data_IF_920366189470
#
_entry.id   IF_920366189470
#
_cell.length_a   1.000
_cell.length_b   1.000
_cell.length_c   1.000
_cell.angle_alpha   90.00
_cell.angle_beta   90.00
_cell.angle_gamma   90.00
#
_symmetry.space_group_name_H-M   'P 1'
#
loop_
_entity.id
_entity.type
_entity.pdbx_description
1 polymer ?
#
# COMPACT_ATOMS: atom_id res chain seq x y z
N UNK A 1 16.50 22.36 -23.97
CA UNK A 1 16.24 20.77 -24.58
C UNK A 1 14.49 20.47 -23.36
N UNK A 2 13.82 20.28 -24.48
CA UNK A 2 12.08 20.49 -23.61
C UNK A 2 12.05 19.36 -23.06
N UNK A 3 11.66 19.73 -21.75
CA UNK A 3 11.51 17.99 -20.69
C UNK A 3 9.86 18.30 -20.20
N UNK A 4 9.87 17.18 -19.43
CA UNK A 4 8.08 17.08 -18.96
C UNK A 4 8.68 16.25 -17.40
N UNK A 5 7.86 16.83 -16.63
CA UNK A 5 7.98 16.75 -15.27
C UNK A 5 6.43 16.37 -14.37
N UNK A 6 6.53 15.49 -13.95
CA UNK A 6 5.17 14.92 -13.19
C UNK A 6 5.66 14.35 -12.09
N UNK A 7 4.83 14.72 -11.17
CA UNK A 7 4.85 14.05 -9.68
C UNK A 7 3.13 13.12 -9.43
N UNK A 8 3.35 12.27 -9.17
CA UNK A 8 2.33 11.47 -8.27
C UNK A 8 2.37 11.05 -7.04
N UNK A 9 1.49 11.05 -6.38
CA UNK A 9 1.59 10.39 -5.05
C UNK A 9 0.53 9.29 -4.92
N UNK A 10 1.01 7.81 -4.01
CA UNK A 10 -0.12 7.16 -3.52
C UNK A 10 -0.42 6.72 -2.25
N UNK A 11 -1.02 6.58 -1.41
CA UNK A 11 -0.96 6.08 -0.31
C UNK A 11 -0.56 4.66 0.06
N UNK A 12 -0.01 4.55 1.29
CA UNK A 12 0.02 2.75 1.49
C UNK A 12 -1.52 2.51 2.17
N UNK A 13 -1.86 1.29 2.52
CA UNK A 13 -2.82 0.79 2.84
C UNK A 13 -2.28 -0.32 3.87
N UNK A 14 -3.30 -0.53 4.88
CA UNK A 14 -3.30 -1.76 5.87
C UNK A 14 -4.67 -2.63 5.73
N UNK A 15 -3.49 -3.58 5.37
CA UNK A 15 -5.06 -5.03 5.47
C UNK A 15 -5.63 -5.74 6.66
N UNK A 16 -6.80 -5.77 6.73
CA UNK A 16 -7.52 -6.55 7.63
C UNK A 16 -7.70 -7.95 7.30
N UNK A 17 -8.01 -7.25 6.56
CA UNK A 17 -8.23 -9.41 5.61
C UNK A 17 -6.70 -9.20 5.21
N UNK A 18 -5.46 -10.28 5.10
CA UNK A 18 -4.15 -10.70 4.87
C UNK A 18 -4.30 -10.96 3.36
N UNK A 19 -3.18 -10.31 2.42
CA UNK A 19 -2.86 -10.90 0.83
C UNK A 19 -1.74 -11.86 1.85
N UNK A 20 -1.72 -13.02 1.23
CA UNK A 20 -1.09 -13.65 1.96
C UNK A 20 -0.69 -15.46 0.86
N UNK A 21 0.47 -15.36 0.52
CA UNK A 21 0.54 -16.93 -0.53
C UNK A 21 0.57 -16.06 -2.19
N UNK A 22 0.24 -17.05 -2.49
CA UNK A 22 0.73 -16.61 -4.67
C UNK A 22 0.00 -17.84 -5.37
N UNK A 23 -0.73 -17.73 -5.98
CA UNK A 23 -0.79 -18.84 -7.37
C UNK A 23 -0.53 -18.37 -8.44
N UNK A 24 0.16 -16.82 -8.46
CA UNK A 24 0.83 -16.83 -9.30
C UNK A 24 2.05 -15.52 -9.32
N UNK A 25 3.27 -16.27 -8.85
CA UNK A 25 4.23 -15.46 -8.50
C UNK A 25 4.62 -13.96 -9.36
N UNK A 26 4.42 -14.66 -10.76
CA UNK A 26 5.21 -13.93 -11.63
C UNK A 26 4.29 -12.64 -12.09
N UNK A 27 3.08 -12.55 -11.84
CA UNK A 27 2.53 -11.49 -11.77
C UNK A 27 1.71 -11.20 -10.43
N UNK A 28 2.40 -11.81 -9.88
CA UNK A 28 1.97 -11.49 -8.03
C UNK A 28 0.03 -11.60 -7.82
N UNK A 29 -0.57 -12.53 -8.47
CA UNK A 29 -1.56 -13.18 -8.45
C UNK A 29 -2.40 -13.62 -6.96
N UNK A 30 -2.83 -13.05 -6.14
CA UNK A 30 -3.18 -13.78 -4.58
C UNK A 30 -3.49 -15.12 -4.73
N UNK A 31 -2.80 -15.93 -3.67
CA UNK A 31 -4.05 -17.05 -3.56
C UNK A 31 -5.23 -17.57 -2.39
N UNK A 32 -5.63 -15.88 -1.86
CA UNK A 32 -6.36 -15.92 -1.19
C UNK A 32 -6.86 -13.77 -1.24
N UNK A 33 -8.40 -13.86 -1.03
CA UNK A 33 -8.54 -12.39 -1.07
C UNK A 33 -7.97 -11.63 0.11
N UNK A 34 -7.93 -10.16 -0.35
CA UNK A 34 -7.58 -9.18 0.77
C UNK A 34 -8.00 -8.23 1.23
N UNK A 35 -8.97 -7.68 2.54
CA UNK A 35 -9.46 -6.12 2.42
C UNK A 35 -8.75 -5.07 2.78
N UNK A 36 -8.53 -4.09 2.32
CA UNK A 36 -7.13 -3.08 3.44
C UNK A 36 -8.16 -1.76 3.29
N UNK A 37 -7.41 -1.07 4.34
CA UNK A 37 -8.00 0.59 4.53
C UNK A 37 -6.65 1.07 3.84
N UNK A 38 -7.03 2.23 2.78
CA UNK A 38 -6.00 2.88 2.50
C UNK A 38 -5.87 4.35 3.04
N UNK A 39 -4.47 4.61 3.61
CA UNK A 39 -4.14 5.69 4.10
C UNK A 39 -4.44 7.21 3.64
N UNK A 40 -4.02 8.15 4.56
CA UNK A 40 -4.14 9.62 3.63
C UNK A 40 -2.94 10.04 3.61
N UNK A 41 -1.81 10.01 4.62
CA UNK A 41 -0.72 10.99 4.93
C UNK A 41 0.36 9.94 4.89
N UNK A 42 0.48 8.83 5.44
CA UNK A 42 1.16 7.89 5.14
C UNK A 42 1.17 7.19 3.07
N UNK A 43 2.25 8.11 2.86
CA UNK A 43 2.31 7.77 1.47
C UNK A 43 3.70 8.53 0.73
N UNK A 44 3.65 7.24 -0.57
CA UNK A 44 4.72 7.71 -1.09
C UNK A 44 4.77 8.42 -2.32
N UNK A 45 5.58 9.46 -2.93
CA UNK A 45 5.97 10.49 -4.12
C UNK A 45 7.08 10.16 -4.44
N UNK A 46 6.94 10.39 -5.99
CA UNK A 46 7.24 9.92 -7.28
C UNK A 46 7.58 11.15 -8.24
N UNK A 47 8.46 11.63 -8.48
CA UNK A 47 9.01 12.44 -9.16
C UNK A 47 9.03 12.00 -10.69
N UNK A 48 8.73 11.96 -11.82
CA UNK A 48 9.45 11.79 -13.29
C UNK A 48 9.82 12.48 -14.07
N UNK A 49 10.72 12.65 -14.73
CA UNK A 49 11.53 13.79 -15.52
C UNK A 49 11.64 13.13 -16.28
N UNK A 50 10.88 13.72 -17.42
CA UNK A 50 11.33 13.14 -19.14
C UNK A 50 12.09 14.24 -19.53
N UNK A 51 13.43 13.63 -20.63
CA UNK A 51 14.27 14.48 -21.12
C UNK A 51 14.45 14.16 -22.50
N UNK A 52 14.19 15.01 -23.29
CA UNK A 52 14.22 14.45 -24.59
C UNK A 52 15.74 14.20 -25.11
N UNK A 53 16.22 13.33 -26.20
CA UNK A 53 16.80 12.69 -27.32
C UNK A 53 18.18 12.13 -26.23
N UNK A 54 18.01 11.24 -25.14
CA UNK A 54 18.85 9.80 -24.49
C UNK A 54 17.81 8.99 -24.57
N UNK A 55 18.12 7.60 -24.19
CA UNK A 55 17.43 6.70 -24.09
C UNK A 55 18.00 6.10 -22.47
N UNK A 56 17.01 5.20 -21.64
CA UNK A 56 17.07 5.32 -20.24
C UNK A 56 16.41 5.60 -19.40
N UNK A 57 16.19 4.39 -18.23
CA UNK A 57 15.31 4.99 -16.80
C UNK A 57 16.58 4.66 -16.06
N UNK A 58 16.91 5.72 -14.94
CA UNK A 58 17.68 6.00 -13.99
C UNK A 58 16.51 6.14 -12.59
N UNK A 59 16.81 6.12 -11.58
CA UNK A 59 16.57 6.35 -10.41
C UNK A 59 17.66 7.05 -9.72
N UNK A 60 17.23 8.07 -8.68
CA UNK A 60 18.34 9.11 -7.88
C UNK A 60 18.14 8.69 -6.59
N UNK A 61 18.70 9.32 -5.85
CA UNK A 61 18.62 8.81 -4.12
C UNK A 61 18.71 10.87 -3.61
N UNK A 62 17.77 11.08 -4.60
CA UNK A 62 17.25 13.05 -4.02
C UNK A 62 15.36 12.76 -3.80
N UNK A 63 15.23 13.94 -3.05
CA UNK A 63 14.10 14.09 -2.99
C UNK A 63 13.11 14.66 -3.90
N UNK A 64 11.84 14.58 -4.43
CA UNK A 64 10.61 15.19 -5.41
C UNK A 64 11.27 16.78 -5.11
N UNK A 65 11.01 17.46 -6.15
CA UNK A 65 10.62 18.65 -6.03
C UNK A 65 9.59 19.81 -6.02
N UNK A 66 8.91 19.30 -4.82
CA UNK A 66 7.38 19.81 -5.04
C UNK A 66 7.58 21.19 -4.62
N UNK A 67 6.74 22.41 -4.43
CA UNK A 67 6.34 23.61 -4.10
C UNK A 67 6.12 23.57 -2.98
N UNK A 68 7.15 24.04 -1.66
CA UNK A 68 6.87 24.68 -0.35
C UNK A 68 7.62 22.85 -0.14
N UNK A 69 8.34 22.18 -0.81
CA UNK A 69 9.24 21.19 0.02
C UNK A 69 8.62 19.92 0.06
N UNK A 70 9.38 18.76 -0.39
CA UNK A 70 8.52 17.32 -0.49
C UNK A 70 8.80 16.73 1.45
N UNK A 71 7.39 16.25 1.74
CA UNK A 71 7.61 15.81 2.96
C UNK A 71 8.29 14.70 2.82
N UNK A 72 8.83 14.26 4.09
CA UNK A 72 9.56 12.68 4.16
C UNK A 72 11.19 13.01 3.47
N UNK A 73 11.28 11.44 3.50
CA UNK A 73 12.72 11.24 3.47
C UNK A 73 12.79 10.33 1.87
N UNK A 74 14.44 10.57 1.25
CA UNK A 74 14.48 9.30 -0.09
C UNK A 74 14.73 8.10 0.28
N UNK A 75 14.23 7.01 0.42
CA UNK A 75 14.27 5.62 0.86
C UNK A 75 15.95 5.33 -0.04
N UNK A 76 16.79 4.35 0.34
CA UNK A 76 17.83 3.87 0.32
C UNK A 76 17.69 2.52 0.08
N UNK A 77 17.59 2.07 -1.55
CA UNK A 77 17.44 1.29 -2.38
C UNK A 77 18.35 0.14 -2.75
N UNK A 78 18.56 -0.90 -2.78
CA UNK A 78 19.76 -1.91 -3.13
C UNK A 78 19.67 -1.53 -4.84
N UNK A 79 20.73 -2.35 -5.49
CA UNK A 79 20.97 -2.57 -6.60
C UNK A 79 19.47 -3.14 -7.28
N UNK A 80 19.20 -4.40 -6.45
CA UNK A 80 17.78 -5.12 -6.75
C UNK A 80 17.05 -4.61 -6.54
N UNK A 81 16.95 -3.51 -5.60
CA UNK A 81 15.23 -2.52 -5.39
C UNK A 81 15.47 -1.84 -6.87
N UNK A 82 16.42 -0.80 -7.49
CA UNK A 82 16.47 -0.20 -8.70
C UNK A 82 16.31 -0.74 -9.94
N UNK A 83 16.85 -2.18 -9.77
CA UNK A 83 16.56 -2.88 -11.45
C UNK A 83 14.41 -3.26 -10.98
N UNK A 84 14.20 -3.24 -9.89
CA UNK A 84 12.71 -3.83 -9.53
C UNK A 84 12.01 -2.22 -10.17
N UNK A 85 12.20 -1.35 -10.09
CA UNK A 85 12.23 0.30 -10.16
C UNK A 85 11.89 0.40 -11.74
N UNK A 86 13.15 -0.21 -12.65
CA UNK A 86 13.31 0.13 -14.06
C UNK A 86 12.72 -0.59 -14.50
N UNK A 87 12.47 -2.02 -14.29
CA UNK A 87 11.98 -3.02 -14.92
C UNK A 87 10.31 -2.84 -14.62
N UNK A 88 9.46 -2.44 -13.98
CA UNK A 88 8.29 -1.84 -13.64
C UNK A 88 8.08 -0.59 -14.38
N UNK A 89 9.01 0.46 -14.69
CA UNK A 89 8.93 1.38 -15.78
C UNK A 89 8.96 0.81 -17.31
N UNK A 90 9.40 -0.10 -17.54
CA UNK A 90 9.66 -0.82 -18.76
C UNK A 90 8.34 -1.47 -19.41
N UNK A 91 7.42 -2.21 -17.98
CA UNK A 91 6.03 -3.01 -17.68
C UNK A 91 4.83 -2.14 -17.96
N UNK A 92 5.10 -0.85 -17.22
CA UNK A 92 4.12 0.43 -17.20
C UNK A 92 4.12 0.78 -18.91
N UNK A 93 5.23 1.00 -19.52
CA UNK A 93 5.84 1.43 -21.03
C UNK A 93 4.52 0.60 -21.90
N UNK A 94 5.08 -0.89 -21.69
CA UNK A 94 4.54 -1.80 -22.70
C UNK A 94 2.96 -2.05 -22.62
N UNK A 95 2.39 -1.31 -21.54
CA UNK A 95 1.37 -1.85 -21.68
C UNK A 95 0.40 -0.13 -22.11
N UNK A 96 0.94 0.78 -22.14
CA UNK A 96 0.44 2.43 -22.08
C UNK A 96 -0.21 2.30 -23.93
N UNK A 97 -0.16 1.99 -24.67
CA UNK A 97 -0.33 2.01 -26.37
C UNK A 97 -1.81 1.33 -26.02
N UNK A 98 -2.31 -0.13 -25.93
CA UNK A 98 -3.30 -0.69 -25.77
C UNK A 98 -4.22 0.24 -24.94
N UNK A 99 -3.92 0.24 -23.70
CA UNK A 99 -4.66 1.33 -22.61
C UNK A 99 -5.05 2.17 -23.01
N UNK A 100 -4.02 3.19 -23.40
CA UNK A 100 -4.56 4.88 -23.95
C UNK A 100 -5.18 4.96 -24.94
N UNK A 101 -5.44 3.90 -25.94
CA UNK A 101 -6.05 3.56 -27.39
C UNK A 101 -7.57 3.23 -26.58
N UNK A 102 -8.01 2.40 -25.96
CA UNK A 102 -8.95 1.96 -25.15
C UNK A 102 -9.99 3.08 -24.59
N UNK A 103 -8.87 3.94 -23.75
CA UNK A 103 -9.45 5.28 -22.93
C UNK A 103 -9.22 6.04 -23.51
N UNK A 104 -9.12 6.48 -25.08
CA UNK A 104 -8.81 7.61 -25.81
C UNK A 104 -8.07 8.57 -25.15
N UNK A 105 -7.05 8.40 -24.66
CA UNK A 105 -6.52 9.11 -24.21
C UNK A 105 -4.95 9.34 -25.35
N UNK A 106 -4.28 10.83 -25.92
CA UNK A 106 -3.47 10.94 -26.76
C UNK A 106 -2.02 10.32 -26.05
N UNK A 107 -1.34 9.42 -27.26
CA UNK A 107 -0.50 9.22 -26.23
C UNK A 107 1.00 9.82 -27.16
N UNK A 108 1.75 10.32 -26.01
CA UNK A 108 2.84 11.41 -26.92
C UNK A 108 4.11 10.47 -27.69
N UNK A 109 3.73 10.22 -28.27
CA UNK A 109 4.72 9.01 -29.30
C UNK A 109 5.97 9.47 -29.61
N UNK A 110 6.61 10.90 -29.60
CA UNK A 110 7.79 11.04 -29.62
C UNK A 110 8.32 10.70 -28.88
N UNK A 111 8.27 10.88 -27.42
CA UNK A 111 8.67 10.55 -26.07
C UNK A 111 8.45 9.48 -25.50
N UNK A 112 7.66 8.82 -26.34
CA UNK A 112 7.39 7.51 -26.14
C UNK A 112 8.37 6.50 -26.37
N UNK A 113 9.36 6.83 -27.82
CA UNK A 113 10.29 6.33 -28.80
C UNK A 113 11.22 6.68 -28.00
N UNK A 114 11.53 7.64 -27.72
CA UNK A 114 12.79 8.25 -27.39
C UNK A 114 13.09 9.29 -25.77
N UNK A 115 13.11 8.71 -24.93
CA UNK A 115 13.06 9.78 -24.00
C UNK A 115 14.22 9.09 -22.90
N UNK A 116 14.79 9.82 -21.83
CA UNK A 116 15.56 9.69 -21.34
C UNK A 116 14.22 9.58 -19.75
N UNK A 117 14.15 8.61 -18.71
CA UNK A 117 13.23 8.93 -17.57
C UNK A 117 13.98 8.76 -16.27
N UNK A 118 14.14 9.75 -15.89
CA UNK A 118 14.92 10.47 -14.32
C UNK A 118 14.10 10.01 -13.12
N UNK A 119 14.35 8.98 -12.43
CA UNK A 119 13.14 9.15 -11.25
C UNK A 119 13.64 9.30 -9.52
N UNK A 120 12.96 10.29 -9.07
CA UNK A 120 13.23 10.62 -7.70
C UNK A 120 11.83 9.86 -6.86
N UNK A 121 12.10 9.96 -5.67
CA UNK A 121 11.26 9.05 -4.79
C UNK A 121 10.84 9.57 -3.44
N UNK A 122 10.39 9.56 -2.74
CA UNK A 122 10.16 9.94 -1.33
C UNK A 122 9.30 8.88 -0.50
N UNK A 123 9.07 8.97 0.78
CA UNK A 123 8.11 8.11 1.53
C UNK A 123 7.72 9.18 2.88
N UNK A 124 6.46 9.75 3.09
CA UNK A 124 6.25 10.57 4.26
C UNK A 124 6.43 9.72 5.50
N UNK A 125 7.00 8.46 5.79
CA UNK A 125 7.31 7.49 6.59
C UNK A 125 8.91 6.93 6.77
N UNK A 126 9.06 6.36 7.93
CA UNK A 126 10.14 6.11 7.95
C UNK A 126 10.42 4.82 6.75
N UNK A 127 11.62 4.33 6.61
CA UNK A 127 11.93 3.24 5.67
C UNK A 127 11.96 2.32 6.38
N UNK A 128 11.50 0.87 5.97
CA UNK A 128 11.62 -0.61 7.01
C UNK A 128 10.30 -0.62 8.03
N UNK A 129 9.86 0.22 8.01
CA UNK A 129 8.60 0.89 9.28
C UNK A 129 7.37 -0.36 8.97
N UNK A 130 7.56 -1.16 8.31
CA UNK A 130 6.10 -2.44 7.88
C UNK A 130 5.07 -1.67 7.61
N UNK A 131 5.16 -0.12 7.19
CA UNK A 131 3.76 0.06 6.24
C UNK A 131 3.39 0.24 5.04
N UNK A 132 4.03 -1.03 4.41
CA UNK A 132 3.50 -0.87 3.21
C UNK A 132 4.10 -0.16 1.82
N UNK A 133 5.70 0.03 1.95
CA UNK A 133 6.16 1.08 0.98
C UNK A 133 6.30 0.52 -0.37
N UNK A 134 6.40 -0.82 -0.05
CA UNK A 134 6.36 -0.85 -2.11
C UNK A 134 4.93 -0.80 -2.42
N UNK A 135 3.78 -1.02 -2.14
CA UNK A 135 2.53 -0.98 -2.36
C UNK A 135 2.48 0.75 -2.41
N UNK A 136 2.62 1.58 -1.86
CA UNK A 136 2.50 2.96 -2.19
C UNK A 136 3.39 3.73 -3.30
N UNK A 137 4.72 3.07 -3.32
CA UNK A 137 5.97 3.41 -4.06
C UNK A 137 5.66 3.20 -5.13
N UNK A 138 5.05 1.65 -5.79
CA UNK A 138 5.10 1.15 -6.82
C UNK A 138 3.33 1.88 -7.86
N UNK A 139 2.12 2.08 -6.83
CA UNK A 139 1.38 2.59 -7.40
C UNK A 139 1.90 4.24 -7.78
N UNK A 140 2.26 5.25 -6.88
CA UNK A 140 3.05 5.93 -7.24
C UNK A 140 3.60 6.20 -8.52
N UNK A 141 4.50 5.27 -8.71
CA UNK A 141 5.59 5.06 -10.11
C UNK A 141 4.84 4.85 -11.01
N UNK A 142 3.49 3.43 -10.97
CA UNK A 142 2.83 3.46 -12.26
C UNK A 142 1.92 4.78 -12.76
N UNK A 143 1.33 5.40 -11.92
CA UNK A 143 0.96 6.59 -11.91
C UNK A 143 1.61 8.16 -13.06
N UNK A 144 2.62 8.19 -12.38
CA UNK A 144 3.48 8.91 -12.95
C UNK A 144 4.15 8.98 -13.89
N UNK A 145 4.29 7.13 -13.91
CA UNK A 145 4.75 7.11 -15.88
C UNK A 145 3.57 6.91 -16.61
N UNK A 146 2.20 6.95 -16.19
CA UNK A 146 0.90 6.57 -17.12
C UNK A 146 1.57 8.24 -17.47
N UNK A 147 1.05 8.95 -17.17
CA UNK A 147 0.44 10.17 -16.97
C UNK A 147 1.85 11.22 -17.66
N UNK A 148 3.13 10.49 -17.94
CA UNK A 148 3.80 11.34 -18.26
C UNK A 148 3.99 10.76 -19.87
N UNK A 149 3.22 9.76 -19.81
CA UNK A 149 3.19 9.54 -21.34
C UNK A 149 2.10 9.95 -22.46
N UNK A 150 1.08 10.41 -21.79
CA UNK A 150 0.08 11.53 -22.19
C UNK A 150 0.24 12.43 -23.06
N UNK A 151 -0.17 12.91 -23.82
CA UNK A 151 0.03 14.17 -24.37
C UNK A 151 -0.46 15.23 -24.17
N UNK A 152 -1.64 15.15 -23.74
CA UNK A 152 -2.61 16.23 -22.53
C UNK A 152 -2.56 15.80 -21.39
N UNK A 153 -2.19 16.27 -20.42
CA UNK A 153 -2.43 16.33 -19.17
C UNK A 153 -4.44 16.51 -18.85
N UNK A 154 -4.87 17.57 -19.45
CA UNK A 154 -6.04 17.87 -19.08
C UNK A 154 -7.20 16.38 -19.59
N UNK A 155 -6.92 15.92 -21.15
CA UNK A 155 -7.36 14.47 -21.06
C UNK A 155 -6.78 13.51 -19.84
N UNK A 156 -6.11 13.68 -19.57
CA UNK A 156 -5.34 12.25 -18.74
C UNK A 156 -6.37 12.24 -17.38
N UNK A 157 -6.10 13.66 -16.96
CA UNK A 157 -6.95 13.88 -15.47
C UNK A 157 -8.16 13.74 -15.46
N UNK A 158 -9.28 14.65 -16.78
CA UNK A 158 -10.39 14.62 -16.88
C UNK A 158 -11.28 12.61 -17.01
N UNK A 159 -9.76 11.81 -17.59
CA UNK A 159 -10.62 10.30 -17.80
C UNK A 159 -10.11 9.36 -16.56
N UNK A 160 -9.09 10.19 -16.00
CA UNK A 160 -8.53 9.32 -14.58
C UNK A 160 -9.34 9.37 -13.35
N UNK A 161 -9.84 11.38 -13.53
CA UNK A 161 -11.24 10.92 -12.70
C UNK A 161 -12.32 10.64 -12.51
N UNK A 162 -12.89 10.98 -14.19
CA UNK A 162 -14.65 9.97 -14.32
C UNK A 162 -14.27 8.49 -14.67
N UNK A 163 -13.43 7.43 -14.94
CA UNK A 163 -13.29 6.18 -15.35
C UNK A 163 -12.47 5.64 -13.97
N UNK A 164 -12.78 4.60 -13.00
CA UNK A 164 -12.41 3.43 -12.30
C UNK A 164 -12.13 2.79 -13.04
N UNK A 165 -12.48 2.27 -13.91
CA UNK A 165 -12.02 0.79 -14.47
C UNK A 165 -10.66 1.34 -15.27
N UNK A 166 -10.39 2.54 -15.67
CA UNK A 166 -8.59 2.91 -15.63
C UNK A 166 -8.13 2.64 -14.53
N UNK A 167 -8.17 3.19 -13.32
CA UNK A 167 -7.88 3.07 -11.92
C UNK A 167 -7.44 1.91 -11.71
N UNK A 168 -8.21 1.27 -12.34
CA UNK A 168 -8.46 -0.64 -12.30
C UNK A 168 -7.26 -1.12 -12.68
N UNK A 169 -7.12 -0.91 -14.11
CA UNK A 169 -6.28 -1.08 -15.07
C UNK A 169 -5.00 -0.67 -14.73
N UNK A 170 -4.80 0.45 -14.36
CA UNK A 170 -3.77 1.14 -13.50
C UNK A 170 -2.96 0.21 -12.04
N UNK A 171 -4.10 -0.39 -11.37
CA UNK A 171 -3.77 -1.16 -10.13
C UNK A 171 -3.41 -2.29 -10.79
N UNK A 172 -3.95 -3.20 -11.65
CA UNK A 172 -3.45 -4.40 -12.23
C UNK A 172 -1.58 -4.65 -12.84
N UNK A 173 -1.39 -3.24 -13.39
CA UNK A 173 -0.14 -3.19 -14.32
C UNK A 173 0.86 -3.15 -12.76
N UNK A 174 0.81 -2.42 -11.94
CA UNK A 174 1.09 -1.46 -10.68
C UNK A 174 1.35 -2.97 -9.79
N UNK A 175 0.16 -4.15 -9.42
CA UNK A 175 0.62 -5.22 -9.16
C UNK A 175 1.53 -6.19 -9.39
N UNK A 176 1.53 -6.32 -10.72
CA UNK A 176 2.78 -6.85 -11.45
C UNK A 176 4.07 -6.62 -10.44
N UNK A 177 4.46 -5.36 -10.22
CA UNK A 177 5.70 -4.73 -9.33
C UNK A 177 5.48 -5.11 -7.58
N UNK A 178 4.46 -4.81 -7.08
CA UNK A 178 4.44 -5.23 -5.60
C UNK A 178 2.89 -5.44 -5.89
N UNK A 179 2.67 -7.07 -4.90
CA UNK A 179 1.14 -7.35 -5.14
C UNK A 179 0.29 -6.54 -4.73
N UNK A 180 0.64 -5.74 -2.61
CA UNK A 180 -0.37 -5.18 -2.57
C UNK A 180 -0.96 -3.11 -3.21
N UNK A 181 0.14 -2.98 -4.44
CA UNK A 181 0.03 -1.76 -4.61
C UNK A 181 -1.31 -1.53 -5.54
N UNK A 182 -1.98 -2.58 -5.73
CA UNK A 182 -3.09 -2.77 -6.81
C UNK A 182 -4.16 -1.88 -5.06
N UNK A 183 -4.69 -2.18 -4.46
CA UNK A 183 -5.16 -1.39 -2.80
C UNK A 183 -4.55 0.21 -3.27
N UNK A 184 -3.98 0.60 -3.72
CA UNK A 184 -3.70 2.06 -3.30
C UNK A 184 -3.96 2.98 -4.16
N UNK A 185 -4.70 2.38 -5.35
CA UNK A 185 -5.10 3.46 -6.57
C UNK A 185 -6.41 3.70 -6.16
N UNK A 186 -6.96 3.16 -4.91
CA UNK A 186 -8.68 3.65 -4.49
C UNK A 186 -8.83 3.47 -2.98
N UNK A 187 -9.58 3.99 -2.36
CA UNK A 187 -10.33 4.20 -1.09
C UNK A 187 -11.26 4.69 -0.39
N UNK A 188 -11.80 4.49 0.71
CA UNK A 188 -10.52 4.38 1.86
C UNK A 188 -10.41 2.41 1.99
N UNK A 189 -11.72 2.53 1.56
CA UNK A 189 -11.57 0.42 1.64
C UNK A 189 -11.85 -0.34 0.33
N UNK A 190 -10.33 -1.36 0.32
CA UNK A 190 -10.27 -1.59 -1.22
C UNK A 190 -10.12 -2.81 -0.91
N UNK A 191 -10.92 -3.92 -1.52
CA UNK A 191 -11.39 -5.28 -1.68
C UNK A 191 -10.34 -5.93 -2.81
N UNK A 192 -9.40 -7.02 -2.57
CA UNK A 192 -8.48 -7.48 -4.07
C UNK A 192 -8.84 -8.88 -3.97
N UNK A 193 -9.22 -9.05 -4.93
CA UNK A 193 -9.50 -10.96 -4.86
C UNK A 193 -9.03 -11.27 -6.58
N UNK A 194 -8.42 -12.29 -7.08
CA UNK A 194 -7.45 -12.78 -7.68
C UNK A 194 -7.11 -11.58 -8.65
N UNK A 195 -7.42 -10.91 -9.71
CA UNK A 195 -6.31 -10.08 -10.61
C UNK A 195 -7.31 -8.59 -10.45
N UNK A 196 -8.21 -8.60 -9.51
CA UNK A 196 -9.09 -7.26 -9.27
C UNK A 196 -9.26 -6.54 -8.16
N UNK A 197 -8.90 -5.30 -7.87
CA UNK A 197 -8.95 -4.52 -6.54
C UNK A 197 -10.30 -3.85 -6.79
N UNK A 198 -11.06 -3.47 -6.10
CA UNK A 198 -11.94 -2.76 -6.06
C UNK A 198 -12.59 -1.77 -4.99
N UNK A 199 -13.27 -0.64 -4.87
CA UNK A 199 -13.73 -0.35 -3.63
C UNK A 199 -14.30 -0.52 -3.32
N UNK A 200 -15.00 -0.77 -1.89
CA UNK A 200 -16.33 -1.42 -1.01
C UNK A 200 -17.00 -0.25 -0.65
N UNK A 201 -18.11 -0.01 -1.88
CA UNK A 201 -19.07 0.90 -1.57
C UNK A 201 -20.09 0.86 -0.86
N UNK A 202 -20.99 1.94 0.24
CA UNK A 202 -21.57 1.93 1.12
C UNK A 202 -21.00 2.03 2.53
N UNK A 203 -19.57 2.30 2.32
CA UNK A 203 -18.96 1.87 4.13
C UNK A 203 -19.53 3.10 5.06
N UNK A 204 -20.21 2.73 6.16
CA UNK A 204 -20.66 2.91 7.59
C UNK A 204 -19.00 3.70 8.37
N UNK A 205 -17.87 2.92 8.11
CA UNK A 205 -16.85 3.34 8.83
C UNK A 205 -15.55 4.03 8.22
N UNK A 206 -15.77 5.42 7.99
CA UNK A 206 -15.17 6.38 7.16
C UNK A 206 -14.55 7.21 8.25
N UNK A 207 -14.93 7.07 9.86
CA UNK A 207 -14.54 8.03 10.44
C UNK A 207 -13.62 7.59 11.58
N UNK A 208 -12.50 6.61 11.00
CA UNK A 208 -10.99 6.65 11.94
C UNK A 208 -10.20 7.22 11.93
N UNK A 209 -9.35 6.88 12.85
CA UNK A 209 -8.10 7.18 13.45
C UNK A 209 -7.14 5.67 13.54
N UNK A 210 -6.23 6.24 12.46
CA UNK A 210 -5.42 5.42 12.99
C UNK A 210 -3.69 5.77 13.75
N UNK A 211 -3.40 4.68 14.30
CA UNK A 211 -1.70 4.90 14.85
C UNK A 211 -1.04 3.34 14.56
N UNK A 212 0.17 3.96 14.06
CA UNK A 212 1.31 2.82 13.96
C UNK A 212 2.11 3.12 14.91
N UNK A 213 2.22 2.62 15.51
CA UNK A 213 3.28 1.98 17.11
C UNK A 213 5.07 1.14 16.61
N UNK A 214 5.23 2.24 16.08
CA UNK A 214 6.92 1.67 15.58
C UNK A 214 8.08 0.77 16.10
N UNK A 215 7.81 0.05 16.84
CA UNK A 215 8.39 -0.97 17.82
C UNK A 215 9.85 -1.43 16.92
N UNK A 216 9.97 -1.39 15.74
CA UNK A 216 11.20 -1.57 15.18
C UNK A 216 10.89 -1.30 13.71
N UNK A 217 12.07 -0.58 13.47
CA UNK A 217 12.13 0.10 11.91
C UNK A 217 13.45 -0.80 10.83
N UNK A 218 14.14 -1.21 11.81
CA UNK A 218 15.43 -2.21 11.20
C UNK A 218 14.69 -3.06 9.66
N UNK A 219 15.90 -3.41 9.44
CA UNK A 219 14.91 -4.64 7.95
C UNK A 219 14.88 -5.91 8.46
N UNK A 220 13.90 -6.36 7.74
CA UNK A 220 13.27 -7.96 8.29
C UNK A 220 14.38 -8.67 7.79
N UNK A 221 14.97 -9.95 8.56
CA UNK A 221 15.54 -10.84 8.31
C UNK A 221 14.57 -11.72 7.44
N UNK A 222 13.66 -11.38 7.36
CA UNK A 222 13.05 -12.69 6.43
C UNK A 222 11.92 -11.33 5.64
N UNK A 223 11.91 -11.35 4.45
CA UNK A 223 11.87 -10.61 3.31
C UNK A 223 10.12 -11.13 3.18
N UNK A 224 8.97 -10.44 3.23
CA UNK A 224 7.76 -10.56 2.71
C UNK A 224 7.54 -11.28 1.55
N UNK A 225 8.25 -10.81 0.80
CA UNK A 225 8.27 -12.19 -0.46
C UNK A 225 8.90 -13.62 -0.23
N UNK A 226 9.52 -13.51 0.56
CA UNK A 226 10.21 -15.26 1.24
C UNK A 226 9.37 -16.03 1.97
N UNK A 227 7.99 -15.08 2.81
CA UNK A 227 7.35 -15.65 3.85
C UNK A 227 6.35 -15.83 3.05
N UNK A 228 5.67 -15.30 2.09
CA UNK A 228 4.55 -15.83 1.38
C UNK A 228 5.05 -17.51 0.51
N UNK A 229 6.17 -17.73 0.52
CA UNK A 229 6.84 -18.98 0.29
C UNK A 229 6.79 -20.30 1.29
N UNK A 230 7.19 -19.65 2.36
CA UNK A 230 7.28 -20.57 3.35
C UNK A 230 5.75 -21.09 4.40
N UNK A 231 4.88 -20.18 4.20
CA UNK A 231 3.35 -20.24 5.42
C UNK A 231 2.46 -21.50 4.18
N UNK A 232 3.14 -21.64 3.05
CA UNK A 232 2.93 -23.02 1.98
C UNK A 232 3.05 -24.15 3.01
N UNK A 233 4.19 -24.36 3.78
CA UNK A 233 4.71 -25.41 4.50
C UNK A 233 4.24 -25.32 5.80
N UNK A 234 3.11 -24.19 6.12
CA UNK A 234 2.62 -24.60 7.43
C UNK A 234 1.36 -25.46 7.35
N UNK A 235 0.99 -26.39 8.48
CA UNK A 235 -0.49 -27.70 8.58
C UNK A 235 -1.21 -26.74 8.42
N UNK A 236 -1.19 -25.45 8.99
CA UNK A 236 -2.32 -24.41 9.07
C UNK A 236 -2.52 -23.75 7.88
N UNK A 237 -1.80 -23.94 6.80
CA UNK A 237 -1.97 -23.47 5.58
C UNK A 237 -3.74 -24.44 4.69
N UNK A 238 -3.70 -25.33 5.42
CA UNK A 238 -4.92 -25.71 4.84
C UNK A 238 -6.21 -25.22 4.78
N UNK A 239 -7.17 -25.27 4.39
CA UNK A 239 -7.85 -24.31 4.36
C UNK A 239 -8.15 -23.06 4.53
N UNK A 240 -6.79 -22.47 4.10
CA UNK A 240 -6.54 -20.89 4.89
C UNK A 240 -7.54 -19.72 3.44
N UNK A 241 -7.44 -20.32 2.54
CA UNK A 241 -7.96 -19.33 0.82
C UNK A 241 -9.36 -19.69 1.58
N UNK A 242 -10.49 -20.76 2.24
CA UNK A 242 -11.75 -20.14 2.87
C UNK A 242 -11.97 -19.62 4.23
N UNK A 243 -11.08 -19.41 4.71
CA UNK A 243 -11.16 -18.80 6.14
C UNK A 243 -10.95 -16.95 5.07
N UNK A 244 -10.11 -17.03 4.59
CA UNK A 244 -10.19 -15.67 4.29
C UNK A 244 -10.92 -15.10 3.69
N UNK A 245 -11.67 -15.83 2.71
CA UNK A 245 -12.81 -15.95 2.03
C UNK A 245 -14.08 -15.55 2.85
N UNK A 246 -14.41 -16.08 4.11
CA UNK A 246 -15.40 -16.18 4.76
C UNK A 246 -15.16 -14.56 5.30
N UNK A 247 -13.66 -14.04 5.97
CA UNK A 247 -13.53 -13.12 6.70
C UNK A 247 -13.67 -11.91 5.73
N UNK A 248 -13.72 -11.93 4.33
CA UNK A 248 -13.74 -10.46 3.45
C UNK A 248 -15.06 -10.39 3.18
N UNK A 249 -15.91 -11.70 3.69
CA UNK A 249 -17.58 -10.69 3.07
C UNK A 249 -17.87 -10.74 4.32
N UNK A 250 -17.49 -11.10 5.68
CA UNK A 250 -18.23 -10.49 6.93
C UNK A 250 -17.64 -9.50 7.21
N UNK A 251 -15.81 -8.84 6.86
CA UNK A 251 -15.43 -7.86 7.26
C UNK A 251 -16.16 -6.04 6.01
N UNK A 252 -16.70 -6.90 5.01
CA UNK A 252 -17.33 -6.23 4.06
C UNK A 252 -18.83 -5.48 4.47
N UNK A 253 -19.25 -6.55 4.92
CA UNK A 253 -20.65 -6.28 5.53
C UNK A 253 -20.74 -5.23 7.35
N UNK A 254 -19.84 -5.94 8.15
CA UNK A 254 -19.21 -5.39 9.12
C UNK A 254 -18.98 -4.00 8.96
N UNK A 255 -18.25 -3.69 7.98
CA UNK A 255 -17.76 -1.89 7.22
C UNK A 255 -19.46 -1.49 7.05
N UNK A 256 -20.12 -2.06 6.35
CA UNK A 256 -21.02 -1.47 5.39
C UNK A 256 -22.39 -0.93 6.33
N UNK A 257 -22.54 -1.96 7.72
CA UNK A 257 -23.18 -1.69 8.40
C UNK A 257 -22.55 -0.56 9.77
N UNK A 258 -20.99 -0.37 9.91
CA UNK A 258 -20.38 0.74 11.05
C UNK A 258 -20.18 -0.39 12.23
N UNK A 259 -20.15 -1.97 12.22
CA UNK A 259 -20.12 -2.44 13.42
C UNK A 259 -18.63 -2.49 13.73
N UNK A 260 -17.67 -1.68 14.62
CA UNK A 260 -16.67 -1.28 14.74
C UNK A 260 -15.98 -2.88 15.57
N UNK A 261 -16.83 -3.54 16.60
CA UNK A 261 -16.49 -4.37 17.25
C UNK A 261 -16.38 -5.71 16.57
N UNK A 262 -17.44 -6.31 15.14
CA UNK A 262 -17.43 -6.90 14.31
C UNK A 262 -15.67 -7.16 13.28
N UNK A 263 -15.40 -5.37 13.00
CA UNK A 263 -14.41 -5.48 12.43
C UNK A 263 -13.14 -5.91 13.03
N UNK A 264 -13.22 -5.69 14.27
CA UNK A 264 -11.69 -5.56 15.73
C UNK A 264 -12.12 -7.00 15.45
N UNK A 265 -13.06 -7.47 16.15
CA UNK A 265 -12.21 -9.05 15.62
C UNK A 265 -12.50 -10.20 14.56
N UNK A 266 -12.41 -9.80 13.30
CA UNK A 266 -12.14 -10.04 12.08
C UNK A 266 -10.85 -9.98 12.12
N UNK A 267 -10.40 -8.75 12.07
CA UNK A 267 -8.72 -8.18 12.02
C UNK A 267 -7.84 -9.03 13.03
N UNK A 268 -8.39 -8.87 14.14
CA UNK A 268 -7.53 -9.72 15.26
C UNK A 268 -6.95 -10.80 15.11
N UNK A 269 -8.54 -11.90 14.61
CA UNK A 269 -8.23 -13.58 14.59
C UNK A 269 -7.14 -13.68 13.90
N UNK A 270 -7.53 -12.40 12.07
CA UNK A 270 -6.44 -12.54 11.05
C UNK A 270 -5.18 -12.27 11.24
N UNK A 271 -5.01 -11.12 11.88
CA UNK A 271 -3.47 -11.24 12.52
C UNK A 271 -2.88 -11.62 13.37
N UNK A 272 -3.46 -13.30 14.14
CA UNK A 272 -2.89 -14.12 14.77
C UNK A 272 -3.04 -15.60 14.24
N UNK A 273 -3.90 -15.49 13.23
CA UNK A 273 -3.77 -16.56 12.32
C UNK A 273 -2.41 -16.45 10.88
N UNK A 274 -2.38 -15.56 10.48
CA UNK A 274 -1.26 -15.10 9.83
C UNK A 274 0.02 -15.34 10.35
N UNK A 275 0.39 -14.77 11.19
CA UNK A 275 1.40 -15.13 12.31
C UNK A 275 1.72 -16.38 12.58
N UNK A 276 0.78 -17.22 13.14
CA UNK A 276 0.55 -18.68 13.43
C UNK A 276 1.10 -19.24 12.09
N UNK A 277 1.20 -18.83 10.54
CA UNK A 277 1.89 -19.56 9.75
C UNK A 277 3.47 -19.15 9.36
N UNK A 278 3.05 -18.39 10.05
CA UNK A 278 4.90 -18.02 10.31
C UNK A 278 5.56 -18.63 11.22
N UNK A 279 5.06 -19.30 12.29
CA UNK A 279 5.35 -19.50 13.98
C UNK A 279 5.42 -21.46 13.33
N UNK A 280 4.77 -21.61 12.37
CA UNK A 280 4.24 -23.23 11.74
C UNK A 280 4.96 -23.70 10.70
N UNK A 281 5.70 -22.67 10.01
CA UNK A 281 6.02 -22.93 8.74
C UNK A 281 7.29 -24.18 8.76
N UNK A 282 7.64 -24.83 8.06
CA UNK A 282 8.89 -25.78 8.21
C UNK A 282 10.09 -25.43 8.63
N UNK A 283 10.41 -24.12 8.80
CA UNK A 283 11.54 -23.04 8.82
C UNK A 283 10.93 -21.68 9.36
N UNK A 284 10.42 -22.23 11.11
CA UNK A 284 9.53 -21.20 11.64
C UNK A 284 10.30 -19.78 11.95
N UNK A 285 9.53 -18.86 11.94
CA UNK A 285 10.68 -17.44 12.23
C UNK A 285 8.92 -16.45 12.64
N UNK A 286 9.24 -14.94 13.41
CA UNK A 286 8.59 -14.52 14.03
C UNK A 286 9.21 -13.22 13.18
N UNK A 287 7.99 -12.19 13.18
CA UNK A 287 8.24 -10.80 13.19
C UNK A 287 8.10 -10.00 14.40
N UNK A 288 7.29 -10.74 15.44
CA UNK A 288 7.51 -10.26 16.69
C UNK A 288 8.18 -10.04 17.51
N UNK A 289 8.70 -8.85 17.63
CA UNK A 289 9.80 -8.04 19.10
C UNK A 289 9.11 -7.97 20.04
N UNK A 290 9.83 -8.10 21.57
CA UNK A 290 9.12 -7.44 22.74
C UNK A 290 7.85 -6.51 22.71
N UNK A 291 8.15 -5.43 22.07
CA UNK A 291 7.03 -4.22 22.05
C UNK A 291 5.88 -5.29 21.23
N UNK A 292 5.71 -5.93 20.57
CA UNK A 292 4.56 -6.42 19.67
C UNK A 292 3.97 -7.37 20.45
N UNK A 293 4.16 -7.81 21.37
CA UNK A 293 4.44 -8.98 22.09
C UNK A 293 3.28 -8.39 23.64
N UNK A 294 4.41 -7.18 23.55
CA UNK A 294 3.61 -6.49 25.14
C UNK A 294 2.06 -5.67 24.49
N UNK A 295 2.26 -4.93 23.21
CA UNK A 295 0.75 -4.73 22.62
C UNK A 295 0.04 -6.10 22.71
N UNK A 296 0.44 -6.51 22.01
CA UNK A 296 -0.39 -7.82 21.30
C UNK A 296 -1.09 -8.50 23.17
N UNK A 297 -0.24 -8.42 24.42
CA UNK A 297 -0.92 -9.15 25.55
C UNK A 297 -1.95 -7.95 26.39
N UNK A 298 -1.97 -6.69 25.71
CA UNK A 298 -2.91 -5.45 26.40
C UNK A 298 -3.68 -5.67 25.75
N UNK A 299 -3.92 -6.34 23.73
CA UNK A 299 -4.97 -5.49 23.55
C UNK A 299 -6.03 -6.72 23.85
N UNK A 300 -5.13 -8.04 24.04
CA UNK A 300 -5.92 -9.41 24.33
C UNK A 300 -7.05 -9.38 26.02
N UNK A 301 -6.70 -8.43 26.24
CA UNK A 301 -7.28 -8.18 28.07
C UNK A 301 -8.71 -7.00 27.63
N UNK A 302 -9.70 -7.11 27.33
CA UNK A 302 -10.34 -5.70 27.41
C UNK A 302 -10.41 -5.07 27.87
N UNK A 303 -10.59 -4.19 27.97
CA UNK A 303 -11.14 -3.40 29.69
C UNK A 303 -12.65 -2.72 29.63
N UNK A 304 -13.11 -2.54 30.69
CA UNK A 304 -14.84 -1.98 30.23
C UNK A 304 -14.38 -0.11 30.60
N UNK A 305 -13.15 0.10 30.33
CA UNK A 305 -12.88 1.93 30.38
C UNK A 305 -12.59 2.32 28.87
N UNK A 306 -12.52 0.98 27.77
CA UNK A 306 -12.45 1.54 26.58
C UNK A 306 -13.71 1.57 26.06
N UNK A 307 -13.91 3.26 25.04
CA UNK A 307 -14.66 3.90 24.79
C UNK A 307 -15.43 2.83 23.65
N UNK A 308 -14.77 2.63 22.85
CA UNK A 308 -15.56 1.14 22.05
C UNK A 308 -14.10 0.41 21.52
N UNK A 309 -13.87 -0.62 21.48
CA UNK A 309 -13.11 -2.12 21.10
C UNK A 309 -12.17 -1.29 19.43
N UNK A 310 -11.08 -1.30 19.63
CA UNK A 310 -9.64 -0.98 18.75
C UNK A 310 -9.60 -1.92 17.47
N UNK A 311 -9.37 -1.58 16.11
CA UNK A 311 -9.08 -2.71 15.39
C UNK A 311 -7.59 -2.65 15.19
N UNK A 312 -7.32 -4.02 16.24
CA UNK A 312 -5.66 -4.04 16.04
C UNK A 312 -5.56 -5.45 15.08
N UNK A 313 -4.34 -4.52 14.62
CA UNK A 313 -3.69 -5.76 13.64
C UNK A 313 -1.89 -5.29 13.45
N UNK A 314 -1.27 -6.37 12.60
CA UNK A 314 -0.09 -6.33 12.38
C UNK A 314 0.18 -7.19 10.86
N UNK A 315 1.20 -6.08 10.12
CA UNK A 315 1.60 -6.91 8.81
C UNK A 315 2.88 -7.79 9.42
N UNK A 316 3.42 -8.21 7.91
CA UNK A 316 4.93 -9.22 8.10
C UNK A 316 5.71 -7.89 8.64
N UNK A 317 5.70 -7.95 9.93
CA UNK A 317 6.61 -7.08 10.67
C UNK A 317 6.37 -6.66 11.93
N UNK A 318 6.62 -6.39 12.78
CA UNK A 318 6.85 -6.01 14.31
C UNK A 318 5.46 -4.72 14.63
N UNK A 319 5.68 -4.00 14.02
CA UNK A 319 4.93 -2.56 14.22
C UNK A 319 3.03 -3.24 14.12
N UNK A 320 2.76 -2.70 14.88
CA UNK A 320 1.25 -2.29 15.31
C UNK A 320 0.50 -1.10 14.79
N UNK A 321 -0.36 -1.72 14.36
CA UNK A 321 -1.08 -0.99 13.67
C UNK A 321 -2.75 -0.71 14.50
N UNK A 322 -3.52 0.09 15.22
CA UNK A 322 -4.83 0.48 15.61
C UNK A 322 -5.51 1.47 15.38
N UNK A 323 -6.66 0.87 14.98
CA UNK A 323 -7.36 2.00 14.35
C UNK A 323 -8.74 2.16 15.30
N UNK A 324 -9.12 3.38 15.39
CA UNK A 324 -10.56 3.53 16.48
C UNK A 324 -10.94 4.36 15.61
N UNK A 325 -12.47 4.61 16.10
CA UNK A 325 -13.74 5.36 15.86
C UNK A 325 -12.99 7.39 15.96
N UNK A 326 -12.73 8.26 15.17
CA UNK A 326 -11.99 9.48 14.91
C UNK A 326 -12.42 10.19 16.83
N UNK A 327 -14.18 9.65 16.88
CA UNK A 327 -14.38 10.26 18.25
C UNK A 327 -13.69 10.14 19.94
N UNK A 328 -12.90 8.71 19.56
CA UNK A 328 -11.97 8.18 20.26
C UNK A 328 -10.59 8.66 20.55
N UNK A 329 -10.29 8.86 19.20
CA UNK A 329 -8.46 9.05 18.86
C UNK A 329 -7.60 9.76 20.55
N UNK A 330 -8.31 10.99 20.91
CA UNK A 330 -7.79 11.35 22.18
C UNK A 330 -7.30 10.28 23.18
N UNK A 331 -8.48 9.72 23.39
CA UNK A 331 -8.41 8.78 24.26
C UNK A 331 -6.95 7.52 24.06
N UNK A 332 -7.33 7.37 22.96
CA UNK A 332 -6.46 6.02 22.28
C UNK A 332 -4.75 6.52 22.25
N UNK A 333 -4.90 7.65 21.76
CA UNK A 333 -3.43 8.59 21.81
C UNK A 333 -2.82 8.55 23.18
N UNK A 334 -3.63 8.89 24.03
CA UNK A 334 -3.17 8.79 25.87
C UNK A 334 -2.61 7.27 26.10
N UNK A 335 -3.88 6.37 25.74
CA UNK A 335 -3.57 5.30 26.40
C UNK A 335 -1.96 4.67 25.54
N UNK A 336 -1.80 4.56 24.00
CA UNK A 336 -0.71 4.36 23.70
C UNK A 336 0.44 5.27 23.73
N UNK A 337 0.37 6.12 24.31
CA UNK A 337 1.94 6.82 24.39
C UNK A 337 1.58 6.44 26.12
N UNK A 338 1.13 5.95 27.42
CA UNK A 338 1.28 5.44 28.51
C UNK A 338 1.89 3.96 28.27
N UNK A 339 1.44 3.08 26.83
CA UNK A 339 2.25 1.71 27.20
C UNK A 339 2.91 2.11 26.28
N UNK A 340 3.38 2.36 25.39
CA UNK A 340 5.19 2.68 24.61
C UNK A 340 5.29 3.93 25.10
N UNK A 341 5.71 4.15 25.61
CA UNK A 341 6.45 5.40 26.00
C UNK A 341 7.74 6.25 25.53
N UNK A 342 8.14 4.99 24.82
CA UNK A 342 9.69 5.48 24.19
C UNK A 342 10.05 5.12 22.81
N UNK A 343 8.31 5.29 22.32
CA UNK A 343 8.22 4.68 21.17
C UNK A 343 7.11 5.53 20.19
N UNK A 344 8.02 5.75 19.05
CA UNK A 344 7.34 6.62 17.82
C UNK A 344 6.17 6.02 17.50
N UNK A 345 4.79 7.01 17.43
CA UNK A 345 3.71 6.65 16.77
C UNK A 345 3.15 7.85 15.86
N UNK A 346 3.09 6.92 14.69
CA UNK A 346 2.92 8.01 13.58
C UNK A 346 1.09 7.39 13.82
N UNK A 347 0.88 8.87 13.23
CA UNK A 347 -0.79 9.24 13.28
C UNK A 347 -2.08 9.21 11.89
N UNK A 348 -2.44 8.51 11.25
CA UNK A 348 -2.83 8.45 10.25
C UNK A 348 -4.53 8.68 10.05
N UNK A 349 -5.32 8.76 9.05
CA UNK A 349 -6.84 8.43 8.84
C UNK A 349 -6.98 7.81 7.45
N UNK A 350 -8.54 7.62 7.19
CA UNK A 350 -9.00 6.83 6.10
C UNK A 350 -8.47 7.94 4.89
N UNK A 351 -8.01 7.40 3.60
CA UNK A 351 -7.50 8.22 2.50
C UNK A 351 -8.19 7.92 1.43
N UNK A 352 -8.04 8.78 0.03
CA UNK A 352 -8.04 8.12 -1.23
C UNK A 352 -7.06 7.42 -1.95
N UNK A 353 -7.48 7.03 -3.09
CA UNK A 353 -6.76 6.43 -3.75
C UNK A 353 -5.21 7.30 -4.17
N UNK A 354 -4.93 6.87 -5.48
CA UNK A 354 -3.71 7.38 -5.91
C UNK A 354 -3.73 8.47 -6.75
N UNK A 355 -3.17 9.93 -6.55
CA UNK A 355 -3.28 10.88 -7.14
C UNK A 355 -2.13 11.75 -7.87
N UNK A 356 -2.11 12.88 -8.80
CA UNK A 356 -1.03 13.62 -9.35
C UNK A 356 -1.47 14.76 -8.41
N UNK A 357 -0.13 15.32 -8.47
CA UNK A 357 0.52 16.40 -7.55
C UNK A 357 1.09 17.61 -8.38
N UNK A 358 1.48 17.35 -9.22
CA UNK A 358 2.31 18.06 -10.55
C UNK A 358 2.59 17.79 -11.82
N UNK A 359 2.18 18.73 -12.69
CA UNK A 359 2.77 18.36 -14.46
C UNK A 359 3.03 20.04 -14.84
N UNK A 360 4.37 19.72 -15.34
CA UNK A 360 4.83 20.90 -16.16
C UNK A 360 5.84 20.64 -17.56
N UNK A 361 5.40 21.01 -18.18
CA UNK A 361 6.19 21.08 -19.43
C UNK A 361 7.47 21.63 -19.14
N UNK A 362 8.78 21.35 -19.34
CA UNK A 362 9.97 22.23 -19.49
C UNK A 362 10.27 22.73 -20.54
#
# INVERSE_FOLDING_TARGET
MSGLRVIAEAPSNIALVKYMGKKDASRNIPENPSLSLTLSSLKSIVELILRDGSHGVSWIPQLPSLPGGCPGESPQLSSSGIQKVIKHVERVKLRLPVLFNEWKIPLHQQRFEKCQIILKTANTFPQASGIASSASSFAALTLAVGAAFSSSRKVFEEVWSKEPELRRAFAQISREGSGSSCRSFEGPWVEWNEDRAQLVSDSALDQLAHFVVLIKTDPKKVSSSEAHLRIKTSPLWTGRVQRTQDRVMRLKSAIQRGRIDEVSDIAWDEAWEMHSLFHTSQKPFTYWEPGSIHGLKYFSEPSESWPSAPIVTLDAGPNLHVLVLKKDQEYWRAQLKELFPQTSILEDSPGKGASLQFWEEQ
#
